data_IF_624098460358
#
_entry.id   IF_624098460358
#
_cell.length_a   1.000
_cell.length_b   1.000
_cell.length_c   1.000
_cell.angle_alpha   90.00
_cell.angle_beta   90.00
_cell.angle_gamma   90.00
#
_symmetry.space_group_name_H-M   'P 1'
#
loop_
_entity.id
_entity.type
_entity.pdbx_description
1 polymer ?
#
# COMPACT_ATOMS: atom_id res chain seq x y z
N UNK A 1 24.84 3.27 -19.85
CA UNK A 1 23.28 3.17 -18.77
C UNK A 1 23.81 4.51 -18.04
N UNK A 2 24.61 4.70 -17.51
CA UNK A 2 24.40 6.27 -16.18
C UNK A 2 24.33 7.56 -17.01
N UNK A 3 23.85 7.32 -18.61
CA UNK A 3 23.94 9.00 -19.07
C UNK A 3 22.34 8.94 -19.33
N UNK A 4 22.08 7.62 -19.74
CA UNK A 4 20.41 7.15 -19.92
C UNK A 4 19.57 7.49 -18.86
N UNK A 5 19.72 6.80 -17.69
CA UNK A 5 18.70 7.08 -16.66
C UNK A 5 18.58 8.53 -15.97
N UNK A 6 20.19 9.24 -16.13
CA UNK A 6 19.94 10.78 -16.18
C UNK A 6 19.53 11.52 -17.00
N UNK A 7 18.82 11.12 -18.20
CA UNK A 7 18.47 11.46 -19.20
C UNK A 7 16.69 11.24 -19.05
N UNK A 8 16.60 10.40 -18.28
CA UNK A 8 15.20 10.00 -17.89
C UNK A 8 14.60 10.53 -16.74
N UNK A 9 15.55 10.61 -15.67
CA UNK A 9 15.14 11.32 -14.56
C UNK A 9 14.44 13.00 -14.96
N UNK A 10 15.24 13.69 -15.49
CA UNK A 10 16.11 14.72 -16.52
C UNK A 10 14.22 15.21 -17.26
N UNK A 11 13.79 14.13 -17.82
CA UNK A 11 12.99 14.28 -18.53
C UNK A 11 11.66 14.31 -17.07
N UNK A 12 11.50 13.39 -16.58
CA UNK A 12 10.30 13.02 -15.41
C UNK A 12 10.43 14.67 -14.64
N UNK A 13 11.68 15.41 -14.25
CA UNK A 13 11.60 16.64 -13.21
C UNK A 13 11.22 17.73 -14.75
N UNK A 14 11.49 17.96 -15.52
CA UNK A 14 11.07 18.69 -16.05
C UNK A 14 9.39 18.59 -17.14
N UNK A 15 9.18 17.56 -17.10
CA UNK A 15 7.50 17.18 -18.08
C UNK A 15 6.64 17.63 -16.21
N UNK A 16 6.91 17.33 -15.31
CA UNK A 16 6.50 17.53 -13.44
C UNK A 16 7.06 19.25 -13.02
N UNK A 17 7.73 19.27 -13.49
CA UNK A 17 8.22 20.74 -12.70
C UNK A 17 7.95 22.19 -13.45
N UNK A 18 7.72 22.31 -14.99
CA UNK A 18 7.77 22.77 -16.14
C UNK A 18 6.95 22.77 -16.97
N UNK A 19 5.68 21.46 -17.28
CA UNK A 19 5.49 21.18 -18.87
C UNK A 19 3.67 21.28 -18.09
N UNK A 20 3.31 20.67 -16.84
CA UNK A 20 2.24 20.47 -16.14
C UNK A 20 1.71 21.96 -15.51
N UNK A 21 0.44 22.01 -15.19
CA UNK A 21 -0.23 23.28 -14.64
C UNK A 21 -0.73 22.51 -13.95
N UNK A 22 -1.85 21.20 -14.63
CA UNK A 22 -3.00 20.48 -13.60
C UNK A 22 -2.93 19.05 -14.16
N UNK A 23 -3.72 18.51 -13.53
CA UNK A 23 -3.55 17.33 -13.91
C UNK A 23 -4.68 17.03 -15.06
N UNK A 24 -5.41 18.10 -15.51
CA UNK A 24 -6.33 17.84 -17.26
C UNK A 24 -5.07 17.92 -18.24
N UNK A 25 -3.44 18.03 -18.06
CA UNK A 25 -2.77 18.18 -18.81
C UNK A 25 -2.18 16.77 -19.34
N UNK A 26 -2.53 16.35 -18.49
CA UNK A 26 -2.33 14.45 -18.76
C UNK A 26 -2.94 13.88 -19.80
N UNK A 27 -2.38 13.09 -20.43
CA UNK A 27 -3.03 12.36 -21.99
C UNK A 27 -3.07 11.11 -21.83
N UNK A 28 -3.49 10.54 -20.50
CA UNK A 28 -4.01 9.39 -20.13
C UNK A 28 -5.19 9.36 -18.87
N UNK A 29 -6.14 8.08 -18.93
CA UNK A 29 -6.77 8.27 -18.05
C UNK A 29 -6.04 7.98 -16.32
N UNK A 30 -4.52 7.84 -16.23
CA UNK A 30 -3.83 7.71 -15.22
C UNK A 30 -3.98 7.95 -14.02
N UNK A 31 -4.39 9.44 -14.49
CA UNK A 31 -4.99 10.24 -13.09
C UNK A 31 -6.10 10.63 -12.30
N UNK A 32 -6.79 10.45 -13.43
CA UNK A 32 -8.41 10.20 -13.52
C UNK A 32 -9.28 8.88 -13.38
N UNK A 33 -8.14 7.83 -12.77
CA UNK A 33 -9.01 6.30 -13.11
C UNK A 33 -9.25 6.62 -11.82
N UNK A 34 -10.98 6.02 -11.72
CA UNK A 34 -11.68 5.86 -10.48
C UNK A 34 -11.10 4.60 -10.08
N UNK A 35 -11.02 5.07 -8.63
CA UNK A 35 -10.51 4.05 -7.70
C UNK A 35 -11.86 3.22 -7.38
N UNK A 36 -11.35 1.66 -7.85
CA UNK A 36 -12.60 0.59 -7.77
C UNK A 36 -12.94 0.71 -5.93
N UNK A 37 -12.03 0.93 -5.51
CA UNK A 37 -12.62 1.28 -3.54
C UNK A 37 -13.11 2.56 -3.31
N UNK A 38 -14.30 3.05 -2.55
CA UNK A 38 -14.54 4.34 -2.56
C UNK A 38 -13.58 4.64 -1.36
N UNK A 39 -12.72 5.87 -1.64
CA UNK A 39 -11.50 6.33 -0.79
C UNK A 39 -13.04 6.64 1.13
N UNK A 40 -12.25 6.31 2.16
CA UNK A 40 -12.29 6.40 3.18
C UNK A 40 -13.13 7.86 3.72
N UNK A 41 -14.20 7.83 4.44
CA UNK A 41 -14.94 9.56 4.91
C UNK A 41 -13.81 10.09 5.63
N UNK A 42 -12.72 9.69 6.23
CA UNK A 42 -11.85 10.50 7.06
C UNK A 42 -10.78 10.93 6.28
N UNK A 43 -10.48 10.03 4.83
CA UNK A 43 -9.65 10.33 4.01
C UNK A 43 -10.35 11.74 2.87
N UNK A 44 -11.48 11.69 2.92
CA UNK A 44 -12.00 12.85 1.85
C UNK A 44 -12.30 14.03 2.67
N UNK A 45 -12.39 14.03 3.95
CA UNK A 45 -12.08 14.90 5.41
C UNK A 45 -10.79 15.87 5.41
N UNK A 46 -10.06 14.64 5.09
CA UNK A 46 -8.55 15.66 4.72
C UNK A 46 -8.33 15.95 4.31
N UNK A 47 -8.61 15.58 3.14
CA UNK A 47 -8.24 16.03 1.51
C UNK A 47 -8.76 17.53 1.95
N UNK A 48 -10.09 17.69 1.99
CA UNK A 48 -10.93 18.76 1.87
C UNK A 48 -10.34 19.67 3.12
N UNK A 49 -9.32 19.50 3.75
CA UNK A 49 -8.77 20.39 4.77
C UNK A 49 -7.65 20.81 4.33
N UNK A 50 -6.62 20.11 2.97
CA UNK A 50 -5.47 20.55 2.53
C UNK A 50 -5.62 21.85 1.67
N UNK A 51 -4.64 23.00 2.15
CA UNK A 51 -4.54 24.09 1.09
C UNK A 51 -4.74 24.07 0.07
N UNK A 52 -5.27 24.93 -0.60
CA UNK A 52 -6.03 24.90 -2.30
C UNK A 52 -4.78 24.77 -2.93
N UNK A 53 -3.51 25.67 -2.93
CA UNK A 53 -2.54 25.88 -3.50
C UNK A 53 -1.34 24.73 -3.65
N UNK A 54 -1.48 23.92 -2.72
CA UNK A 54 -0.92 22.47 -2.47
C UNK A 54 -1.41 21.65 -3.50
N UNK A 55 -2.61 21.56 -3.73
CA UNK A 55 -3.47 20.62 -4.14
C UNK A 55 -3.79 20.72 -5.96
N UNK A 56 -4.11 22.46 -6.16
CA UNK A 56 -2.98 22.60 -7.46
C UNK A 56 -2.19 22.08 -8.25
N UNK A 57 -1.39 21.74 -7.57
CA UNK A 57 0.06 21.14 -8.28
C UNK A 57 -0.33 19.79 -7.77
N UNK A 58 -0.97 19.21 -7.93
CA UNK A 58 -1.64 17.73 -7.80
C UNK A 58 -0.78 16.68 -9.27
N UNK A 59 -0.38 15.88 -9.31
CA UNK A 59 -0.48 15.02 -10.74
C UNK A 59 -0.78 13.27 -10.76
N UNK A 60 -0.80 13.12 -9.39
CA UNK A 60 -1.38 11.42 -8.77
C UNK A 60 -2.93 11.07 -8.91
N UNK A 61 -3.02 9.83 -8.98
CA UNK A 61 -4.34 9.30 -9.49
C UNK A 61 -5.34 8.95 -7.92
N UNK A 62 -5.24 9.94 -7.47
CA UNK A 62 -6.05 9.61 -6.15
C UNK A 62 -5.41 9.59 -4.54
N UNK A 63 -5.62 8.88 -4.00
CA UNK A 63 -5.10 8.66 -2.40
C UNK A 63 -5.15 7.14 -2.13
N UNK A 64 -3.43 7.15 -2.06
CA UNK A 64 -3.33 5.32 -1.65
C UNK A 64 -3.31 5.78 0.20
N UNK A 65 -4.53 5.31 0.55
CA UNK A 65 -5.09 5.46 1.66
C UNK A 65 -4.74 4.30 2.68
N UNK A 66 -3.94 3.61 2.98
CA UNK A 66 -3.59 1.89 4.33
C UNK A 66 -4.63 2.05 5.33
N UNK A 67 -4.82 1.27 5.89
CA UNK A 67 -5.66 1.43 7.01
C UNK A 67 -4.97 1.07 8.15
N UNK A 68 -5.96 1.48 9.33
CA UNK A 68 -4.81 1.75 10.77
C UNK A 68 -3.48 2.79 10.39
N UNK A 69 -4.28 4.19 10.52
CA UNK A 69 -2.90 5.18 10.22
C UNK A 69 -2.44 5.71 11.55
N UNK A 70 -3.29 5.67 12.54
CA UNK A 70 -3.42 6.79 13.60
C UNK A 70 -1.57 6.45 14.24
N UNK A 71 -0.92 7.04 14.92
CA UNK A 71 0.42 7.07 15.46
C UNK A 71 1.80 6.46 14.29
N UNK A 72 1.28 6.26 13.19
CA UNK A 72 2.29 5.42 12.34
C UNK A 72 3.17 6.85 11.74
N UNK A 73 4.82 6.46 11.66
CA UNK A 73 5.42 7.19 11.11
C UNK A 73 5.61 6.44 9.15
N UNK A 74 4.98 7.70 8.19
CA UNK A 74 4.82 7.45 6.95
C UNK A 74 5.78 8.20 6.43
N UNK A 75 6.39 7.59 5.02
CA UNK A 75 7.21 8.43 4.17
C UNK A 75 6.22 8.23 3.14
N UNK A 76 6.10 9.11 2.39
CA UNK A 76 5.73 9.18 1.27
C UNK A 76 6.80 9.82 -0.24
N UNK A 77 6.59 8.71 -1.22
CA UNK A 77 8.11 8.86 -1.95
C UNK A 77 6.99 9.69 -3.22
N UNK A 78 7.71 10.59 -3.62
CA UNK A 78 7.36 11.52 -5.01
C UNK A 78 6.14 12.23 -4.24
N UNK A 79 6.51 13.08 -3.41
CA UNK A 79 5.51 13.82 -2.28
C UNK A 79 4.69 15.43 -3.11
N UNK A 80 5.69 15.33 -4.01
CA UNK A 80 5.05 16.66 -4.92
C UNK A 80 5.26 17.91 -4.30
N UNK A 81 3.70 18.46 -4.40
CA UNK A 81 3.60 19.96 -3.39
C UNK A 81 3.20 19.53 -2.15
N UNK A 82 2.95 18.23 -1.80
CA UNK A 82 2.47 17.73 -0.16
C UNK A 82 1.23 17.36 -0.20
N UNK A 83 0.34 17.19 -1.19
CA UNK A 83 -1.08 17.06 -0.92
C UNK A 83 -1.08 15.62 -0.42
N UNK A 84 -0.56 14.89 -0.54
CA UNK A 84 -1.46 13.41 0.12
C UNK A 84 -0.38 13.42 1.23
N UNK A 85 0.94 13.41 1.93
CA UNK A 85 1.41 13.79 2.92
C UNK A 85 0.92 14.69 3.92
N UNK A 86 0.09 15.79 3.36
CA UNK A 86 -1.16 16.78 4.46
C UNK A 86 -2.40 16.06 4.66
N UNK A 87 -2.97 15.22 4.16
CA UNK A 87 -4.04 14.51 4.18
C UNK A 87 -3.58 13.27 5.18
N UNK A 88 -2.21 12.77 4.91
CA UNK A 88 -2.06 11.78 5.70
C UNK A 88 -1.61 12.19 6.98
N UNK A 89 -1.04 13.30 7.52
CA UNK A 89 -0.27 14.01 8.50
C UNK A 89 -1.94 14.10 9.48
N UNK A 90 -2.69 14.63 8.79
CA UNK A 90 -4.44 14.56 9.39
C UNK A 90 -4.62 12.99 9.98
N UNK A 91 -4.45 12.39 8.78
CA UNK A 91 -5.23 10.35 9.75
C UNK A 91 -4.04 10.29 10.52
N UNK A 92 -2.78 10.28 10.39
CA UNK A 92 -1.89 9.89 11.64
C UNK A 92 -2.01 10.24 12.64
N UNK A 93 -2.70 11.50 12.76
CA UNK A 93 -3.04 12.30 14.19
C UNK A 93 -1.91 13.12 14.44
N UNK A 94 -1.46 13.56 15.80
CA UNK A 94 -0.30 14.33 16.35
C UNK A 94 0.48 13.59 16.94
N UNK A 95 0.21 12.26 17.09
CA UNK A 95 1.12 11.49 17.73
C UNK A 95 1.71 10.43 16.07
N UNK A 96 1.50 10.50 15.32
CA UNK A 96 1.92 10.22 14.09
C UNK A 96 2.99 11.42 13.40
N UNK A 97 3.71 10.74 12.29
CA UNK A 97 4.57 11.72 11.88
C UNK A 97 4.48 11.43 10.07
N UNK A 98 4.62 12.57 9.35
CA UNK A 98 4.92 11.91 7.31
C UNK A 98 5.80 12.76 6.82
N UNK A 99 6.60 12.17 6.69
CA UNK A 99 7.85 12.46 5.71
C UNK A 99 7.67 12.54 4.30
N UNK A 100 7.79 13.07 3.58
CA UNK A 100 7.64 13.99 2.04
C UNK A 100 9.11 14.09 1.44
N UNK A 101 9.47 13.11 0.36
CA UNK A 101 10.26 13.11 -0.69
C UNK A 101 10.25 13.32 -1.77
N UNK A 102 10.78 14.48 -2.56
CA UNK A 102 10.58 15.14 -3.84
C UNK A 102 11.87 15.25 -4.03
N UNK A 103 11.91 15.12 -5.59
CA UNK A 103 13.36 14.81 -5.97
C UNK A 103 13.52 16.96 -6.97
N UNK A 104 12.05 17.79 -6.91
CA UNK A 104 11.90 19.17 -7.53
C UNK A 104 12.15 19.89 -6.37
N UNK A 105 12.95 20.79 -6.95
CA UNK A 105 13.05 21.77 -5.22
C UNK A 105 11.83 22.92 -5.02
N UNK A 106 11.10 23.28 -6.13
CA UNK A 106 10.12 24.40 -6.25
C UNK A 106 9.18 23.64 -5.43
N UNK A 107 8.46 22.49 -5.83
CA UNK A 107 7.49 21.88 -5.18
C UNK A 107 8.05 21.52 -3.64
N UNK A 108 8.91 20.77 -3.27
CA UNK A 108 9.51 20.86 -2.26
C UNK A 108 9.39 22.71 -0.84
N UNK A 109 9.21 23.09 -1.81
CA UNK A 109 9.50 24.88 -1.04
C UNK A 109 8.26 25.12 -1.07
N UNK A 110 6.99 24.85 -1.97
CA UNK A 110 6.04 25.10 -1.77
C UNK A 110 5.03 23.99 -0.66
N UNK A 111 5.79 22.70 -0.53
CA UNK A 111 5.64 21.92 0.65
C UNK A 111 5.65 22.69 1.96
N UNK A 112 6.50 23.35 2.10
CA UNK A 112 7.77 23.53 3.22
C UNK A 112 7.31 24.76 3.69
N UNK A 113 6.53 25.70 2.81
CA UNK A 113 5.49 27.07 3.19
C UNK A 113 4.08 26.97 3.67
N UNK A 114 3.44 25.90 3.20
CA UNK A 114 2.47 25.51 4.04
C UNK A 114 2.29 24.57 5.15
N UNK A 115 3.58 24.27 5.59
CA UNK A 115 3.91 23.65 7.34
C UNK A 115 2.67 24.33 8.21
N UNK A 116 2.91 25.79 8.34
CA UNK A 116 2.34 25.99 9.62
C UNK A 116 0.88 26.42 9.45
N UNK A 117 0.48 26.38 8.42
CA UNK A 117 -1.47 26.55 7.78
C UNK A 117 -1.67 25.56 8.10
N UNK A 118 -1.17 24.38 8.14
CA UNK A 118 -1.71 22.65 8.27
C UNK A 118 -1.81 22.17 9.87
N UNK A 119 -0.42 22.52 10.67
CA UNK A 119 -0.40 22.93 12.07
C UNK A 119 -2.00 23.02 12.60
N UNK A 120 -1.72 24.46 12.18
CA UNK A 120 -3.20 25.26 12.52
C UNK A 120 -4.32 24.70 12.26
N UNK A 121 -4.51 24.97 11.30
CA UNK A 121 -5.62 24.10 10.35
C UNK A 121 -6.12 23.02 11.12
N UNK A 122 -5.32 21.59 11.36
CA UNK A 122 -4.93 20.55 12.14
C UNK A 122 -5.71 20.22 13.85
N UNK A 123 -5.10 21.45 13.89
CA UNK A 123 -4.86 21.84 15.68
C UNK A 123 -3.87 21.63 16.96
N UNK A 124 -2.64 21.18 15.79
CA UNK A 124 -1.65 20.28 16.20
C UNK A 124 -0.98 20.95 17.03
N UNK A 125 -0.36 20.84 18.14
CA UNK A 125 1.00 21.30 19.30
C UNK A 125 2.11 21.61 18.15
N UNK A 126 2.41 21.05 17.74
CA UNK A 126 3.68 20.79 16.65
C UNK A 126 3.26 20.41 15.18
N UNK A 127 3.87 20.93 13.98
CA UNK A 127 3.78 20.07 12.91
C UNK A 127 4.81 19.02 13.15
N UNK A 128 3.64 18.03 12.15
CA UNK A 128 3.70 16.40 12.15
C UNK A 128 4.29 15.99 10.72
N UNK A 129 4.72 17.01 10.08
CA UNK A 129 5.11 17.08 8.76
C UNK A 129 6.79 17.38 8.63
N UNK A 130 7.06 16.62 7.44
CA UNK A 130 8.72 16.75 6.93
C UNK A 130 8.56 16.68 5.79
N UNK A 131 9.26 17.86 5.31
CA UNK A 131 9.87 17.70 3.92
C UNK A 131 11.61 17.23 3.12
N UNK A 132 11.57 16.41 2.48
CA UNK A 132 13.11 16.56 2.21
C UNK A 132 13.06 16.47 0.72
N UNK A 133 14.25 17.07 0.19
CA UNK A 133 14.39 17.23 -1.53
C UNK A 133 15.87 16.17 -1.44
N UNK A 134 15.15 15.77 -2.37
CA UNK A 134 16.14 13.75 -2.22
C UNK A 134 15.29 13.14 -3.72
N UNK A 135 15.98 11.72 -4.18
CA UNK A 135 15.94 10.70 -4.76
C UNK A 135 15.57 9.83 -4.36
N UNK A 136 14.37 8.67 -5.13
CA UNK A 136 13.50 7.88 -3.86
C UNK A 136 14.99 6.65 -3.92
N UNK A 137 15.97 6.44 -4.78
CA UNK A 137 16.92 5.68 -4.97
C UNK A 137 18.04 6.15 -3.86
N UNK A 138 18.22 7.27 -3.51
CA UNK A 138 18.51 7.87 -2.31
C UNK A 138 18.32 8.26 -1.34
N UNK A 139 17.20 7.09 0.19
CA UNK A 139 16.31 8.05 0.44
C UNK A 139 17.22 7.66 1.91
N UNK A 140 18.55 7.17 2.32
CA UNK A 140 19.19 7.03 3.36
C UNK A 140 20.25 8.50 3.28
N UNK A 141 20.74 8.65 2.42
CA UNK A 141 21.40 9.91 1.59
C UNK A 141 20.44 11.21 2.03
N UNK A 142 19.00 11.22 1.54
CA UNK A 142 18.36 12.30 1.80
C UNK A 142 17.74 12.57 3.40
N UNK A 143 18.66 11.84 4.31
CA UNK A 143 18.19 11.62 5.63
C UNK A 143 17.22 10.62 6.51
N UNK A 144 16.69 9.65 5.60
CA UNK A 144 15.49 8.65 6.01
C UNK A 144 16.45 7.41 6.60
N UNK A 145 15.94 7.48 8.14
CA UNK A 145 16.56 6.32 8.96
C UNK A 145 16.70 4.95 8.38
N UNK A 146 17.27 4.10 8.67
CA UNK A 146 16.65 2.58 8.40
C UNK A 146 16.13 2.26 9.20
N UNK A 147 14.85 1.03 9.29
CA UNK A 147 13.94 0.75 10.31
C UNK A 147 13.56 1.30 10.76
N UNK A 148 12.84 2.93 10.14
CA UNK A 148 11.94 4.06 11.05
C UNK A 148 10.69 3.85 10.82
N UNK A 149 10.46 3.49 9.48
CA UNK A 149 9.27 3.95 8.71
C UNK A 149 8.18 2.56 9.06
N UNK A 150 6.65 2.93 9.72
CA UNK A 150 5.94 1.58 9.80
C UNK A 150 5.18 1.83 8.28
N UNK A 151 5.36 2.61 7.28
CA UNK A 151 4.45 3.08 6.12
C UNK A 151 5.13 3.98 5.05
N UNK A 152 5.39 2.98 4.24
CA UNK A 152 5.68 4.07 2.80
C UNK A 152 4.53 4.02 1.77
N UNK A 153 4.32 5.07 1.44
CA UNK A 153 3.14 5.34 0.12
C UNK A 153 3.56 6.07 -1.04
N UNK A 154 2.99 5.55 -1.91
CA UNK A 154 3.50 6.28 -3.09
C UNK A 154 2.05 6.15 -4.42
N UNK A 155 2.28 6.94 -5.28
CA UNK A 155 1.15 7.41 -5.55
C UNK A 155 1.86 7.69 -7.43
N UNK A 156 1.85 6.55 -8.50
CA UNK A 156 2.21 6.75 -9.40
C UNK A 156 3.11 7.78 -9.99
N UNK A 157 4.96 7.45 -9.08
CA UNK A 157 6.04 7.92 -9.40
C UNK A 157 6.94 6.94 -9.48
N UNK A 158 6.68 6.03 -8.87
CA UNK A 158 7.76 4.62 -9.24
C UNK A 158 7.73 4.06 -11.08
N UNK A 159 6.57 4.27 -11.47
CA UNK A 159 7.18 4.22 -12.89
C UNK A 159 7.98 4.88 -13.51
N UNK A 160 8.12 6.22 -13.12
CA UNK A 160 8.94 7.44 -13.61
C UNK A 160 10.36 7.09 -13.34
N UNK A 161 10.47 5.92 -12.51
CA UNK A 161 12.12 6.07 -11.49
C UNK A 161 13.07 4.87 -12.58
N UNK A 162 14.26 5.33 -13.13
CA UNK A 162 14.63 4.55 -13.88
C UNK A 162 15.26 3.61 -13.12
N UNK A 163 15.62 3.70 -12.20
CA UNK A 163 16.21 2.33 -11.18
C UNK A 163 15.31 1.65 -9.99
N UNK A 164 14.05 1.29 -10.64
CA UNK A 164 12.80 0.20 -9.77
C UNK A 164 13.30 -0.38 -8.45
N UNK A 165 14.70 -1.49 -8.84
CA UNK A 165 15.05 -1.67 -7.97
C UNK A 165 15.62 -1.12 -6.95
N UNK A 166 16.37 -0.14 -7.46
CA UNK A 166 16.83 0.41 -5.88
C UNK A 166 16.11 1.22 -5.25
N UNK A 167 14.91 1.75 -6.33
CA UNK A 167 13.72 2.36 -5.06
C UNK A 167 13.07 1.56 -4.12
N UNK A 168 12.83 -0.09 -4.37
CA UNK A 168 12.57 -0.94 -3.89
C UNK A 168 13.13 -1.54 -2.64
N UNK A 169 14.76 -1.45 -3.16
CA UNK A 169 15.76 -1.69 -1.97
C UNK A 169 15.71 -0.57 -0.97
N UNK A 170 15.81 0.65 -1.45
CA UNK A 170 15.80 1.50 -0.34
C UNK A 170 14.17 2.37 0.73
N UNK A 171 13.46 1.52 -0.18
CA UNK A 171 12.26 1.68 0.44
C UNK A 171 12.19 0.44 1.31
N UNK A 172 12.95 -0.98 1.54
CA UNK A 172 12.95 -2.07 2.21
C UNK A 172 13.70 -1.73 3.47
N UNK A 173 14.96 -1.15 3.01
CA UNK A 173 15.85 -0.78 3.96
C UNK A 173 15.22 0.05 5.25
N UNK A 174 14.70 1.18 4.64
CA UNK A 174 14.21 2.44 5.91
C UNK A 174 12.67 1.82 6.85
N UNK A 175 11.80 0.89 5.59
CA UNK A 175 10.08 0.18 6.31
C UNK A 175 11.12 -0.86 8.15
N UNK A 176 10.01 -0.58 8.55
CA UNK A 176 10.59 -1.36 10.20
C UNK A 176 10.51 -3.04 9.45
N UNK A 177 10.69 -3.75 10.41
CA UNK A 177 10.10 -5.42 10.17
C UNK A 177 8.59 -5.18 10.95
N UNK A 178 7.94 -5.97 9.94
CA UNK A 178 6.02 -5.51 10.42
C UNK A 178 5.48 -4.33 9.28
N UNK A 179 6.49 -3.48 8.44
CA UNK A 179 6.41 -2.17 8.10
C UNK A 179 5.63 -2.40 6.55
N UNK A 180 5.18 -1.53 5.79
CA UNK A 180 4.14 -1.91 4.88
C UNK A 180 4.51 -1.13 3.79
N UNK A 181 5.18 -1.55 2.23
CA UNK A 181 5.19 -0.51 1.21
C UNK A 181 3.52 -0.44 0.57
N UNK A 182 2.65 0.29 0.76
CA UNK A 182 1.33 0.70 0.20
C UNK A 182 1.21 1.54 -1.10
N UNK A 183 1.43 1.14 -2.03
CA UNK A 183 1.16 2.23 -3.32
C UNK A 183 0.74 2.13 -4.88
N UNK A 184 0.42 2.94 -5.38
CA UNK A 184 -0.42 2.88 -6.47
C UNK A 184 0.17 2.94 -7.80
N UNK A 185 0.55 2.19 -9.07
CA UNK A 185 1.51 2.16 -9.90
C UNK A 185 0.52 2.14 -11.36
N UNK A 186 1.13 2.58 -12.47
CA UNK A 186 1.07 2.06 -13.42
C UNK A 186 1.73 0.49 -13.87
N UNK A 187 1.24 -0.49 -14.36
CA UNK A 187 1.51 -1.72 -14.99
C UNK A 187 1.01 -2.20 -16.07
N UNK A 188 2.44 -2.60 -17.58
CA UNK A 188 2.23 -3.12 -18.41
C UNK A 188 1.74 -4.80 -18.68
N UNK A 189 0.60 -4.61 -19.78
CA UNK A 189 0.57 -6.44 -19.56
C UNK A 189 2.13 -7.02 -20.47
N UNK A 190 2.87 -6.59 -20.87
CA UNK A 190 4.04 -7.16 -21.54
C UNK A 190 5.11 -6.01 -21.24
N UNK A 191 6.08 -6.77 -21.50
CA UNK A 191 7.85 -5.78 -21.18
C UNK A 191 7.49 -4.85 -22.35
N UNK A 192 8.01 -4.01 -21.86
CA UNK A 192 7.88 -2.13 -22.52
C UNK A 192 8.99 -2.75 -23.39
N UNK A 193 9.10 -1.99 -24.80
CA UNK A 193 9.99 -2.45 -25.66
C UNK A 193 11.21 -0.99 -25.35
N UNK A 194 12.23 -1.47 -25.82
CA UNK A 194 13.63 -0.17 -25.32
C UNK A 194 12.92 1.40 -25.90
N UNK A 195 12.42 1.26 -27.66
CA UNK A 195 12.01 2.36 -28.01
C UNK A 195 10.90 3.47 -27.17
N UNK A 196 10.04 2.81 -26.50
CA UNK A 196 9.25 3.49 -25.68
C UNK A 196 9.66 3.88 -24.71
N UNK A 197 10.61 3.16 -24.12
CA UNK A 197 11.28 4.01 -22.95
C UNK A 197 12.40 5.05 -23.20
N UNK A 198 12.55 5.09 -24.54
CA UNK A 198 13.08 6.26 -25.05
C UNK A 198 12.49 7.44 -25.58
N UNK A 199 10.83 7.73 -25.70
CA UNK A 199 9.86 8.22 -26.09
C UNK A 199 9.38 9.08 -24.80
N UNK A 200 10.03 10.41 -24.57
CA UNK A 200 10.24 11.50 -23.61
C UNK A 200 9.06 11.20 -23.08
N UNK A 201 7.81 11.44 -24.14
CA UNK A 201 6.52 11.62 -23.79
C UNK A 201 5.61 10.39 -23.00
N UNK A 202 5.62 9.13 -23.76
CA UNK A 202 5.71 7.97 -22.92
C UNK A 202 5.89 7.87 -21.64
N UNK A 203 7.20 8.11 -21.67
CA UNK A 203 8.05 8.13 -20.23
C UNK A 203 7.43 9.01 -19.29
N UNK A 204 7.02 10.36 -19.61
CA UNK A 204 6.50 11.14 -19.28
C UNK A 204 5.15 11.11 -18.15
N UNK A 205 4.32 10.32 -19.46
CA UNK A 205 2.96 9.84 -18.63
C UNK A 205 2.93 8.26 -17.92
N UNK A 206 4.19 8.22 -17.69
CA UNK A 206 4.54 6.84 -17.04
C UNK A 206 4.61 5.13 -17.64
N UNK A 207 3.96 5.21 -18.55
CA UNK A 207 3.96 4.62 -19.93
C UNK A 207 5.07 3.53 -20.51
N UNK A 208 6.14 4.52 -20.02
CA UNK A 208 7.43 4.32 -21.09
C UNK A 208 8.18 3.55 -19.88
N UNK A 209 7.54 3.97 -18.60
CA UNK A 209 8.31 3.30 -17.20
C UNK A 209 8.09 2.29 -16.72
N UNK A 210 6.49 2.21 -17.03
CA UNK A 210 5.70 0.50 -16.67
C UNK A 210 6.50 -0.53 -16.15
N UNK A 211 6.58 -1.13 -15.11
CA UNK A 211 6.77 -2.48 -15.24
C UNK A 211 6.54 -3.76 -15.73
N UNK A 212 6.67 -5.13 -16.82
CA UNK A 212 5.71 -5.79 -16.43
C UNK A 212 5.03 -6.57 -15.34
N UNK A 213 3.96 -6.75 -15.22
CA UNK A 213 3.06 -7.29 -14.08
C UNK A 213 3.79 -8.44 -13.14
N UNK A 214 4.21 -9.24 -14.18
CA UNK A 214 5.34 -10.31 -13.57
C UNK A 214 6.43 -10.23 -12.94
N UNK A 215 7.19 -9.66 -14.27
CA UNK A 215 8.61 -9.34 -13.67
C UNK A 215 8.63 -7.66 -12.26
N UNK A 216 7.59 -7.29 -11.96
CA UNK A 216 7.35 -6.66 -10.77
C UNK A 216 7.39 -7.64 -9.92
N UNK A 217 6.00 -8.81 -9.73
CA UNK A 217 6.40 -10.07 -8.74
C UNK A 217 7.35 -10.34 -8.24
N UNK A 218 8.44 -10.88 -9.15
CA UNK A 218 9.98 -11.20 -9.22
C UNK A 218 10.82 -9.85 -8.50
N UNK A 219 10.82 -9.10 -9.03
CA UNK A 219 11.71 -7.81 -8.23
C UNK A 219 11.29 -7.63 -6.63
N UNK A 220 10.13 -7.72 -6.40
CA UNK A 220 9.77 -7.38 -5.14
C UNK A 220 10.08 -8.63 -4.28
N UNK A 221 9.90 -10.31 -4.94
CA UNK A 221 10.70 -10.52 -3.70
C UNK A 221 12.62 -11.24 -4.09
N UNK A 222 12.68 -10.69 -4.74
CA UNK A 222 14.29 -10.65 -5.37
C UNK A 222 14.51 -9.18 -3.79
N UNK A 223 13.92 -8.26 -3.56
CA UNK A 223 14.60 -7.62 -3.11
C UNK A 223 14.03 -7.55 -1.49
N UNK A 224 13.21 -9.01 -1.33
CA UNK A 224 12.98 -9.56 0.25
C UNK A 224 11.89 -9.02 0.48
N UNK A 225 10.77 -8.39 -0.14
CA UNK A 225 9.33 -7.84 0.39
C UNK A 225 8.56 -9.44 0.52
N UNK A 226 7.33 -9.39 1.20
CA UNK A 226 6.30 -10.33 1.01
C UNK A 226 5.45 -10.81 -0.09
N UNK A 227 4.97 -11.77 -0.75
CA UNK A 227 4.42 -11.78 -1.75
C UNK A 227 3.29 -10.55 -1.92
N UNK A 228 3.39 -10.06 -3.18
CA UNK A 228 2.67 -8.40 -3.56
C UNK A 228 1.23 -8.68 -3.38
N UNK A 229 0.13 -8.27 -2.76
CA UNK A 229 -1.05 -8.42 -2.43
C UNK A 229 -2.00 -7.36 -3.05
N UNK A 230 -2.84 -7.69 -4.51
CA UNK A 230 -3.11 -6.65 -5.13
C UNK A 230 -4.82 -6.24 -4.37
N UNK A 231 -4.91 -5.30 -4.04
CA UNK A 231 -5.75 -4.19 -3.37
C UNK A 231 -6.81 -3.74 -4.47
N UNK A 232 -6.49 -3.23 -5.14
CA UNK A 232 -7.48 -2.87 -6.28
C UNK A 232 -6.62 -2.43 -7.69
N UNK A 233 -7.02 -2.46 -8.73
CA UNK A 233 -7.08 -2.33 -10.35
C UNK A 233 -7.69 -1.49 -11.13
N UNK A 234 -7.79 -1.09 -12.10
CA UNK A 234 -8.22 -0.60 -13.22
C UNK A 234 -7.74 -0.15 -14.34
N UNK A 235 -8.25 -0.21 -15.70
CA UNK A 235 -7.60 -0.04 -16.76
C UNK A 235 -7.58 1.39 -17.15
N UNK A 236 -6.20 1.55 -17.33
CA UNK A 236 -5.75 2.84 -17.97
C UNK A 236 -5.96 2.81 -19.89
N UNK A 237 -6.99 3.93 -20.04
CA UNK A 237 -7.45 4.34 -21.38
C UNK A 237 -6.36 5.46 -21.62
N UNK A 238 -6.07 5.13 -22.80
CA UNK A 238 -5.26 6.00 -23.74
C UNK A 238 -5.67 7.06 -24.74
N UNK A 239 -6.26 7.85 -24.22
CA UNK A 239 -7.22 8.61 -25.59
C UNK A 239 -6.73 9.53 -26.51
N UNK A 240 -5.54 9.38 -26.25
CA UNK A 240 -4.61 10.33 -27.61
C UNK A 240 -4.33 9.16 -28.25
N UNK A 241 -4.68 9.77 -29.55
CA UNK A 241 -4.56 8.29 -30.84
C UNK A 241 -2.88 8.32 -31.36
N UNK A 242 -2.27 9.22 -31.05
CA UNK A 242 -0.89 9.35 -31.46
C UNK A 242 -0.01 8.17 -30.09
N UNK A 243 -0.31 8.60 -29.07
CA UNK A 243 0.22 7.71 -28.23
C UNK A 243 -0.38 6.20 -27.97
N UNK A 244 -1.48 5.96 -28.60
CA UNK A 244 -2.55 4.33 -28.84
C UNK A 244 -0.94 4.20 -29.87
N UNK A 245 -1.13 4.83 -30.85
CA UNK A 245 -0.45 3.88 -32.27
C UNK A 245 0.98 3.51 -31.47
N UNK A 246 1.53 4.02 -31.03
CA UNK A 246 3.00 4.13 -30.75
C UNK A 246 2.97 2.81 -29.09
N UNK A 247 1.93 2.85 -28.03
CA UNK A 247 1.81 1.89 -27.24
C UNK A 247 1.84 0.40 -27.95
N UNK A 248 1.15 0.55 -29.34
CA UNK A 248 1.18 -0.64 -30.21
C UNK A 248 -0.11 -1.88 -29.05
N UNK A 249 0.06 -3.02 -29.44
CA UNK A 249 -0.85 -4.11 -28.33
C UNK A 249 -0.50 -3.95 -26.91
N UNK A 250 0.36 -2.93 -26.47
CA UNK A 250 1.23 -3.03 -24.77
C UNK A 250 -0.60 -2.48 -23.78
N UNK A 251 -1.54 -3.21 -23.10
CA UNK A 251 -2.27 -2.63 -22.65
C UNK A 251 -1.46 -2.51 -20.95
N UNK A 252 -2.37 -1.32 -20.67
CA UNK A 252 -1.77 -0.65 -19.14
C UNK A 252 -2.28 -0.93 -17.79
N UNK A 253 -2.46 -1.25 -16.74
CA UNK A 253 -3.87 -0.82 -15.69
C UNK A 253 -2.96 0.08 -14.53
N UNK A 254 -3.73 0.55 -13.60
CA UNK A 254 -3.17 0.97 -12.55
C UNK A 254 -3.46 0.09 -11.48
N UNK A 255 -2.50 -0.46 -10.56
CA UNK A 255 -2.44 -1.44 -9.38
C UNK A 255 -2.39 -0.49 -8.41
N UNK A 256 -2.79 -0.66 -7.38
CA UNK A 256 -2.66 -0.32 -5.85
C UNK A 256 -2.42 -2.18 -5.32
N UNK A 257 -1.02 -2.02 -4.61
CA UNK A 257 -0.30 -3.06 -3.90
C UNK A 257 -0.20 -3.04 -2.70
N UNK A 258 -0.06 -3.58 -1.33
CA UNK A 258 0.90 -3.75 -0.49
C UNK A 258 1.70 -4.89 -0.43
N UNK A 259 2.70 -4.63 0.35
CA UNK A 259 4.00 -5.03 0.20
C UNK A 259 4.65 -4.79 1.40
N UNK A 260 4.88 -6.22 2.52
CA UNK A 260 5.50 -6.38 3.75
C UNK A 260 6.70 -6.71 4.33
N UNK A 261 7.46 -5.85 5.01
CA UNK A 261 8.99 -6.36 5.06
C UNK A 261 8.68 -7.41 6.68
N UNK A 262 9.03 -8.81 6.09
CA UNK A 262 8.60 -9.69 7.39
C UNK A 262 10.10 -10.32 8.29
N UNK A 263 10.14 -10.27 9.24
CA UNK A 263 11.04 -11.04 9.60
C UNK A 263 12.04 -12.11 9.53
N UNK A 264 13.41 -12.00 9.37
CA UNK A 264 13.63 -12.85 8.33
C UNK A 264 13.74 -14.19 8.93
N UNK A 265 13.65 -14.58 10.24
CA UNK A 265 13.52 -15.78 11.22
C UNK A 265 12.09 -16.31 11.69
N UNK A 266 11.09 -15.80 10.53
CA UNK A 266 9.94 -15.96 11.32
C UNK A 266 9.06 -16.94 10.24
N UNK A 267 9.32 -18.20 11.28
CA UNK A 267 8.35 -19.92 10.95
C UNK A 267 6.99 -19.32 10.51
N UNK A 268 6.63 -19.45 9.35
CA UNK A 268 5.77 -19.81 8.53
C UNK A 268 4.59 -20.72 8.81
N UNK A 269 3.83 -20.78 9.71
CA UNK A 269 2.90 -21.98 9.72
C UNK A 269 1.88 -21.22 9.37
N UNK A 270 0.29 -21.83 8.95
CA UNK A 270 -0.84 -21.81 8.33
C UNK A 270 -1.71 -21.65 9.89
N UNK A 271 -2.52 -20.69 9.83
CA UNK A 271 -3.25 -20.64 11.04
C UNK A 271 -5.27 -19.91 11.38
N UNK A 272 -5.69 -20.19 12.20
CA UNK A 272 -6.73 -19.65 11.59
C UNK A 272 -6.79 -18.86 12.85
N UNK A 273 -7.35 -17.60 11.66
CA UNK A 273 -7.72 -15.87 12.55
C UNK A 273 -8.90 -15.27 12.55
N UNK A 274 -9.08 -14.66 13.42
CA UNK A 274 -10.14 -13.52 13.71
C UNK A 274 -10.22 -12.44 13.48
N UNK A 275 -11.01 -11.59 13.09
CA UNK A 275 -10.68 -10.01 12.91
C UNK A 275 -11.66 -9.41 14.06
N UNK A 276 -11.22 -8.79 15.15
CA UNK A 276 -12.08 -8.49 15.94
C UNK A 276 -12.61 -7.06 15.67
N UNK A 277 -12.92 -6.23 14.75
CA UNK A 277 -13.72 -5.27 14.42
C UNK A 277 -13.25 -3.93 14.97
N UNK A 278 -11.94 -3.93 15.32
CA UNK A 278 -11.21 -2.82 15.92
C UNK A 278 -10.16 -1.86 15.35
N UNK A 279 -10.43 -1.93 13.91
CA UNK A 279 -9.54 -0.82 12.63
C UNK A 279 -10.69 0.07 13.31
N UNK A 280 -10.54 1.00 12.77
CA UNK A 280 -11.12 2.29 12.29
C UNK A 280 -11.73 2.69 10.87
N UNK A 281 -12.96 2.88 11.10
CA UNK A 281 -13.63 2.94 9.43
C UNK A 281 -14.22 1.20 9.07
N UNK A 282 -13.27 0.39 9.61
CA UNK A 282 -13.72 -1.14 9.10
C UNK A 282 -14.60 -2.17 10.48
N UNK A 283 -15.22 -1.91 11.26
CA UNK A 283 -16.41 -2.51 12.03
C UNK A 283 -16.82 -4.11 12.03
N UNK A 284 -17.28 -3.95 10.75
CA UNK A 284 -17.99 -5.42 10.53
C UNK A 284 -17.11 -6.13 9.53
N UNK A 285 -15.83 -5.52 8.48
CA UNK A 285 -15.12 -6.24 7.71
C UNK A 285 -14.11 -5.77 7.95
N UNK A 286 -12.57 -6.41 7.43
CA UNK A 286 -11.41 -5.51 6.43
C UNK A 286 -11.37 -6.03 5.70
N UNK A 287 -11.65 -5.34 4.52
CA UNK A 287 -11.12 -5.65 3.04
C UNK A 287 -9.62 -5.96 3.08
N UNK A 288 -8.88 -6.89 3.42
CA UNK A 288 -7.52 -6.20 3.71
C UNK A 288 -6.67 -6.40 2.23
N UNK A 289 -7.27 -7.66 1.20
CA UNK A 289 -6.85 -7.60 -0.19
C UNK A 289 -8.09 -7.85 -1.08
N UNK A 290 -7.61 -8.44 -2.14
CA UNK A 290 -8.26 -8.54 -3.43
C UNK A 290 -8.96 -9.73 -3.39
N UNK A 291 -8.12 -11.05 -2.27
CA UNK A 291 -8.57 -12.48 -2.46
C UNK A 291 -8.66 -12.35 -0.33
N UNK A 292 -8.44 -11.51 0.23
CA UNK A 292 -8.68 -11.58 2.00
C UNK A 292 -9.46 -10.85 2.38
N UNK A 293 -10.98 -10.86 2.60
CA UNK A 293 -11.85 -10.07 3.26
C UNK A 293 -12.21 -10.56 4.57
N UNK A 294 -11.75 -10.45 6.20
CA UNK A 294 -11.54 -10.63 7.09
C UNK A 294 -13.08 -10.32 7.62
N UNK A 295 -14.25 -10.54 8.22
CA UNK A 295 -15.49 -10.75 8.63
C UNK A 295 -15.06 -10.90 10.43
N UNK A 296 -15.79 -9.26 11.42
CA UNK A 296 -15.83 -9.31 12.50
C UNK A 296 -16.34 -10.68 13.25
N UNK A 297 -15.48 -11.30 13.95
CA UNK A 297 -15.72 -12.76 14.65
C UNK A 297 -15.68 -13.97 13.87
N UNK A 298 -15.90 -13.91 12.75
CA UNK A 298 -15.56 -15.30 11.83
C UNK A 298 -13.78 -15.75 12.07
N UNK A 299 -14.01 -16.87 12.31
CA UNK A 299 -12.82 -17.39 11.89
C UNK A 299 -12.65 -17.79 10.70
N UNK A 300 -11.26 -17.67 10.03
CA UNK A 300 -10.64 -17.69 8.89
C UNK A 300 -9.35 -18.78 9.13
N UNK A 301 -9.42 -19.62 7.66
CA UNK A 301 -8.15 -20.31 7.67
C UNK A 301 -7.02 -19.45 6.83
N UNK A 302 -5.88 -19.30 6.97
CA UNK A 302 -4.99 -18.34 6.18
C UNK A 302 -3.40 -19.18 6.14
N UNK A 303 -2.60 -18.65 4.94
CA UNK A 303 -1.73 -19.80 4.74
C UNK A 303 -0.40 -18.54 5.64
N UNK A 304 0.75 -19.45 5.85
CA UNK A 304 1.64 -18.90 6.66
C UNK A 304 2.57 -17.67 6.23
N UNK A 305 2.02 -16.87 5.47
CA UNK A 305 2.50 -15.39 5.54
C UNK A 305 1.45 -15.00 5.32
N UNK A 306 0.35 -15.40 5.53
CA UNK A 306 -0.69 -14.11 5.87
C UNK A 306 -0.78 -13.74 7.08
N UNK A 307 -1.00 -15.24 7.97
CA UNK A 307 -0.21 -15.42 9.70
C UNK A 307 0.76 -14.67 9.87
N UNK A 308 1.61 -14.80 9.37
CA UNK A 308 2.97 -14.03 9.74
C UNK A 308 2.76 -12.13 9.28
N UNK A 309 1.94 -11.92 8.34
CA UNK A 309 1.81 -10.35 7.67
C UNK A 309 1.25 -9.97 9.47
N UNK A 310 -0.39 -10.92 9.52
CA UNK A 310 -0.94 -10.43 10.82
C UNK A 310 -0.32 -9.75 11.99
N UNK A 311 0.21 -11.44 12.04
CA UNK A 311 0.94 -11.10 13.32
C UNK A 311 2.16 -10.10 13.63
N UNK A 312 2.91 -9.83 12.88
CA UNK A 312 4.21 -9.21 12.79
C UNK A 312 3.64 -7.57 12.75
N UNK A 313 2.95 -7.10 11.70
CA UNK A 313 2.54 -5.61 11.08
C UNK A 313 1.04 -5.09 12.41
N UNK A 314 1.34 -4.00 11.92
CA UNK A 314 0.60 -2.92 13.14
C UNK A 314 -0.79 -3.76 12.85
N UNK A 315 -1.48 -4.12 12.69
CA UNK A 315 -2.69 -5.06 12.66
C UNK A 315 -2.80 -6.74 13.63
N UNK A 316 -1.85 -6.84 14.11
CA UNK A 316 -1.86 -7.57 15.28
C UNK A 316 -2.36 -7.40 16.09
N UNK A 317 -2.82 -6.16 16.97
CA UNK A 317 -3.63 -6.10 17.89
C UNK A 317 -5.20 -6.27 17.39
N UNK A 318 -5.51 -6.05 16.26
CA UNK A 318 -6.82 -6.58 15.71
C UNK A 318 -7.18 -7.83 15.34
N UNK A 319 -6.28 -9.29 15.56
CA UNK A 319 -6.36 -10.29 15.35
C UNK A 319 -6.37 -10.93 16.27
N UNK A 320 -7.10 -12.43 16.72
CA UNK A 320 -6.94 -13.49 17.07
C UNK A 320 -6.51 -14.41 16.27
N UNK A 321 -4.79 -15.05 16.26
CA UNK A 321 -4.41 -15.73 15.46
C UNK A 321 -3.96 -17.14 16.36
N UNK A 322 -4.70 -18.40 15.82
CA UNK A 322 -4.37 -19.29 15.89
C UNK A 322 -3.40 -19.97 15.23
N UNK A 323 -1.98 -20.30 15.36
CA UNK A 323 -0.90 -21.18 14.66
C UNK A 323 -1.57 -22.35 14.83
N UNK A 324 -1.27 -23.39 13.96
CA UNK A 324 -1.29 -25.03 13.96
C UNK A 324 0.09 -25.62 13.92
N UNK A 325 0.44 -24.91 15.55
CA UNK A 325 1.83 -25.72 15.90
C UNK A 325 1.80 -26.95 16.75
N UNK A 326 0.47 -26.74 17.42
CA UNK A 326 -0.35 -28.46 18.39
C UNK A 326 -1.88 -28.06 18.14
N UNK A 327 -2.14 -29.17 17.42
CA UNK A 327 -3.99 -29.67 17.21
C UNK A 327 -4.44 -29.51 18.23
N UNK A 328 -5.28 -28.97 18.98
CA UNK A 328 -5.81 -29.06 20.39
C UNK A 328 -7.22 -30.48 19.79
N UNK A 329 -7.51 -31.53 20.64
CA UNK A 329 -8.16 -32.36 19.88
C UNK A 329 -9.89 -31.62 19.86
N UNK A 330 -9.64 -30.69 20.66
CA UNK A 330 -11.08 -30.25 21.04
C UNK A 330 -11.29 -28.91 19.88
N UNK A 331 -10.59 -28.37 19.04
CA UNK A 331 -10.38 -27.15 18.07
C UNK A 331 -11.27 -28.06 16.44
N UNK A 332 -10.50 -29.25 16.76
CA UNK A 332 -10.84 -30.60 15.59
C UNK A 332 -12.16 -31.03 15.30
N UNK A 333 -12.83 -31.06 16.92
CA UNK A 333 -13.82 -31.47 17.47
C UNK A 333 -14.70 -30.66 17.16
N UNK A 334 -14.83 -29.59 17.15
CA UNK A 334 -15.64 -28.50 16.90
C UNK A 334 -15.74 -27.83 15.74
N UNK A 335 -14.78 -27.99 14.37
CA UNK A 335 -14.86 -28.30 13.17
C UNK A 335 -15.01 -29.30 12.53
N UNK A 336 -15.09 -30.46 12.76
CA UNK A 336 -15.30 -31.21 12.71
C UNK A 336 -16.92 -31.87 13.48
N UNK A 337 -17.80 -30.98 12.68
CA UNK A 337 -19.18 -30.84 13.43
C UNK A 337 -19.85 -32.15 14.27
N UNK A 338 -19.94 -31.56 15.64
CA UNK A 338 -19.87 -33.20 16.31
C UNK A 338 -20.89 -33.82 15.86
N UNK A 339 -20.80 -34.79 15.29
CA UNK A 339 -21.70 -36.14 14.88
C UNK A 339 -21.28 -36.74 16.32
N UNK A 340 -22.16 -36.56 17.55
CA UNK A 340 -22.14 -37.30 18.41
C UNK A 340 -23.38 -38.10 18.41
N UNK A 341 -23.77 -39.11 17.18
CA UNK A 341 -24.63 -39.81 17.76
C UNK A 341 -24.59 -40.67 19.22
N UNK A 342 -25.26 -40.08 19.60
CA UNK A 342 -25.58 -40.45 21.07
C UNK A 342 -25.91 -42.10 21.18
N UNK A 343 -24.72 -42.59 21.61
CA UNK A 343 -24.82 -44.18 21.84
C UNK A 343 -25.92 -44.66 23.43
N UNK A 344 -27.07 -44.45 23.22
CA UNK A 344 -27.97 -44.63 24.28
C UNK A 344 -28.03 -46.48 24.63
N UNK A 345 -26.65 -46.13 26.03
CA UNK A 345 -26.79 -47.44 26.51
C UNK A 345 -27.88 -47.88 27.80
N UNK A 346 -29.31 -47.84 26.88
CA UNK A 346 -30.29 -48.05 28.21
C UNK A 346 -29.86 -50.06 28.38
N UNK A 347 -29.62 -50.54 28.81
CA UNK A 347 -28.50 -51.91 29.30
C UNK A 347 -29.00 -51.83 30.76
N UNK A 348 -30.71 -52.56 31.00
CA UNK A 348 -31.28 -52.76 32.31
C UNK A 348 -30.25 -53.35 33.34
N UNK A 349 -30.03 -53.49 34.63
CA UNK A 349 -29.98 -53.93 35.98
C UNK A 349 -31.29 -54.74 36.52
N UNK A 350 -31.30 -55.22 37.17
CA UNK A 350 -32.36 -56.55 37.68
C UNK A 350 -32.68 -55.93 39.03
N UNK A 351 -34.10 -55.71 39.12
CA UNK A 351 -34.33 -55.63 40.39
C UNK A 351 -36.12 -56.22 40.08
N UNK A 352 -36.49 -57.53 40.55
CA UNK A 352 -37.37 -58.50 41.06
C UNK A 352 -37.27 -58.90 42.14
N UNK A 353 -37.75 -58.09 43.47
CA UNK A 353 -38.43 -58.95 44.48
C UNK A 353 -39.56 -59.70 43.99
N UNK A 354 -39.80 -60.84 44.88
CA UNK A 354 -40.51 -62.19 44.32
C UNK A 354 -40.60 -62.94 45.57
N UNK A 355 -41.63 -62.45 46.83
CA UNK A 355 -41.88 -63.53 47.75
C UNK A 355 -41.58 -65.08 47.43
N UNK A 356 -41.40 -65.72 48.50
CA UNK A 356 -42.08 -66.75 49.10
C UNK A 356 -41.07 -67.62 49.81
#
# INVERSE_FOLDING_TARGET
>A
MASLEKARTRCAQQYYGSRLESTCDLQTSAACSLPCRPMPKSAIEALNLVHPEVTKRFFGCGLPVPEKLQGCRILDLGSGSGRDCYALSKLVGETGHVTGIDMTEELILVSRKYIPYHQEKFGFEKPNTTFLQGYMEKLTAAGVENDSMDIIVSNCVICLCPDKKTVLREAYKVLKEGGELYYSDMYASNVVPDHLKEDSVLWGEGMGGSLYWRDFISLVQEVGFSTPHLISASHIEVHNCELKKKAGDISYASGTYRLFKLPKKLEMSSGIVTYKGTVPDYPCQLEFDSSHCFKKDVALQVDGEMAAILQCSRFSPDFCIQKYGHLSPFLLADNLGSSVKQCSKTGKAPGGCGET
#
